data_IF_661849704769
#
_entry.id   IF_661849704769
#
_cell.length_a   1.000
_cell.length_b   1.000
_cell.length_c   1.000
_cell.angle_alpha   90.00
_cell.angle_beta   90.00
_cell.angle_gamma   90.00
#
_symmetry.space_group_name_H-M   'P 1'
#
loop_
_entity.id
_entity.type
_entity.pdbx_description
1 polymer ?
#
# COMPACT_ATOMS: atom_id res chain seq x y z
N UNK A 1 -23.29 -14.54 -8.89
CA UNK A 1 -22.54 -13.77 -8.22
C UNK A 1 -20.80 -14.06 -9.03
N UNK A 2 -20.61 -12.90 -9.81
CA UNK A 2 -18.78 -12.95 -10.43
C UNK A 2 -17.86 -13.33 -8.80
N UNK A 3 -17.19 -14.11 -9.24
CA UNK A 3 -15.81 -13.96 -8.23
C UNK A 3 -14.50 -13.41 -8.31
N UNK A 4 -14.48 -12.52 -7.38
CA UNK A 4 -13.05 -11.63 -7.03
C UNK A 4 -12.40 -12.84 -6.84
N UNK A 5 -10.78 -12.81 -7.33
CA UNK A 5 -10.09 -13.33 -7.39
C UNK A 5 -8.90 -12.16 -7.02
N UNK A 6 -8.68 -12.70 -5.64
CA UNK A 6 -7.74 -11.92 -4.28
C UNK A 6 -6.31 -12.18 -4.67
N UNK A 7 -5.02 -11.53 -4.79
CA UNK A 7 -3.64 -11.87 -4.74
C UNK A 7 -3.56 -11.55 -3.11
N UNK A 8 -3.13 -11.75 -2.19
CA UNK A 8 -2.32 -11.65 -0.99
C UNK A 8 -0.77 -11.88 -1.15
N UNK A 9 -0.07 -10.90 -1.09
CA UNK A 9 1.11 -10.93 -1.45
C UNK A 9 2.13 -11.24 -0.12
N UNK A 10 2.53 -11.95 -0.19
CA UNK A 10 4.24 -12.76 1.17
C UNK A 10 4.97 -11.98 0.99
N UNK A 11 5.58 -10.78 1.35
CA UNK A 11 6.95 -10.15 1.07
C UNK A 11 8.14 -9.94 1.90
N UNK A 12 9.51 -10.38 1.12
CA UNK A 12 10.20 -10.02 1.89
C UNK A 12 11.19 -8.90 1.98
N UNK A 13 11.16 -7.96 2.57
CA UNK A 13 11.61 -6.55 2.90
C UNK A 13 13.21 -6.95 2.68
N UNK A 14 13.39 -5.58 1.92
CA UNK A 14 15.38 -5.57 1.83
C UNK A 14 15.40 -3.92 2.20
N UNK A 15 16.37 -3.99 3.09
CA UNK A 15 16.65 -2.98 3.60
C UNK A 15 17.26 -1.81 2.13
N UNK A 16 17.17 -2.09 0.87
CA UNK A 16 17.29 -1.30 0.01
C UNK A 16 15.28 -1.00 -0.51
N UNK A 17 15.09 0.31 -0.80
CA UNK A 17 13.75 0.33 -1.30
C UNK A 17 13.69 0.57 -2.60
N UNK A 18 14.97 0.45 -3.59
CA UNK A 18 14.52 0.54 -4.66
C UNK A 18 14.44 -1.17 -5.31
N UNK A 19 15.10 -2.07 -4.81
CA UNK A 19 14.87 -3.37 -4.54
C UNK A 19 13.84 -4.05 -4.28
N UNK A 20 13.00 -3.02 -3.36
CA UNK A 20 11.53 -3.23 -2.48
C UNK A 20 10.80 -3.19 -4.18
N UNK A 21 10.59 -1.81 -4.67
CA UNK A 21 9.93 -1.59 -5.76
C UNK A 21 9.92 -2.68 -6.88
N UNK A 22 11.13 -3.11 -7.44
CA UNK A 22 11.20 -4.03 -8.29
C UNK A 22 10.50 -5.16 -7.87
N UNK A 23 10.44 -5.63 -6.73
CA UNK A 23 9.63 -7.02 -6.25
C UNK A 23 8.22 -6.37 -6.23
N UNK A 24 7.67 -5.48 -6.35
CA UNK A 24 6.49 -5.08 -6.30
C UNK A 24 6.06 -5.15 -7.62
N UNK A 25 7.11 -4.73 -8.85
CA UNK A 25 6.30 -4.61 -10.17
C UNK A 25 6.20 -6.34 -10.40
N UNK A 26 7.47 -6.95 -10.17
CA UNK A 26 7.12 -8.56 -10.17
C UNK A 26 6.63 -9.31 -9.74
N UNK A 27 5.54 -9.04 -8.55
CA UNK A 27 4.44 -9.36 -7.77
C UNK A 27 2.92 -8.99 -8.50
N UNK A 28 3.12 -8.04 -9.72
CA UNK A 28 1.68 -7.33 -10.00
C UNK A 28 2.50 -7.79 -11.81
N UNK A 29 3.31 -8.66 -12.22
CA UNK A 29 3.49 -9.50 -13.12
C UNK A 29 2.71 -11.07 -12.97
N UNK A 30 3.21 -11.33 -11.73
CA UNK A 30 2.55 -12.78 -11.57
C UNK A 30 0.71 -12.15 -11.21
N UNK A 31 0.30 -11.73 -10.35
CA UNK A 31 -0.87 -10.93 -10.46
C UNK A 31 -1.68 -11.46 -11.41
N UNK A 32 -1.39 -10.13 -12.50
CA UNK A 32 -1.41 -10.50 -13.89
C UNK A 32 -1.37 -12.02 -14.57
N UNK A 33 -0.87 -12.24 -14.50
CA UNK A 33 -0.16 -14.02 -15.72
C UNK A 33 -1.50 -15.14 -14.62
N UNK A 34 -2.19 -14.71 -13.42
CA UNK A 34 -3.17 -15.29 -12.07
C UNK A 34 -4.74 -14.46 -12.69
N UNK A 35 -4.64 -13.81 -13.55
CA UNK A 35 -6.02 -13.48 -13.65
C UNK A 35 -6.64 -12.66 -12.62
N UNK A 36 -5.98 -12.27 -11.39
CA UNK A 36 -6.36 -11.59 -10.57
C UNK A 36 -6.97 -10.01 -10.41
N UNK A 37 -8.48 -9.71 -9.77
CA UNK A 37 -8.77 -8.34 -9.85
C UNK A 37 -8.04 -7.40 -8.39
N UNK A 38 -7.44 -8.11 -7.52
CA UNK A 38 -7.29 -7.22 -6.64
C UNK A 38 -6.00 -8.05 -6.05
N UNK A 39 -5.14 -7.40 -5.76
CA UNK A 39 -3.65 -7.53 -5.42
C UNK A 39 -3.42 -7.01 -3.98
N UNK A 40 -3.17 -7.42 -2.84
CA UNK A 40 -3.12 -6.94 -1.09
C UNK A 40 -1.31 -7.01 -1.23
N UNK A 41 -1.12 -5.59 -0.59
CA UNK A 41 0.34 -6.21 0.18
C UNK A 41 0.61 -5.62 1.44
N UNK A 42 1.22 -6.02 2.18
CA UNK A 42 1.63 -6.02 3.47
C UNK A 42 2.11 -5.13 3.68
N UNK A 43 1.95 -4.46 5.88
CA UNK A 43 2.18 -3.62 6.08
C UNK A 43 3.49 -2.99 5.80
N UNK A 44 3.91 -1.67 5.96
CA UNK A 44 4.72 -0.86 5.57
C UNK A 44 6.09 -1.90 4.88
N UNK A 45 5.69 -2.44 3.91
CA UNK A 45 6.36 -4.01 3.01
C UNK A 45 7.61 -2.78 2.26
N UNK A 46 7.44 -1.72 2.22
CA UNK A 46 8.87 -1.06 1.15
C UNK A 46 10.08 -0.95 2.54
N UNK A 47 9.55 -0.75 3.62
CA UNK A 47 10.67 -0.27 4.38
C UNK A 47 10.91 -0.84 5.81
N UNK A 48 9.67 -1.78 5.87
CA UNK A 48 9.78 -2.06 7.33
C UNK A 48 9.35 -1.05 8.50
N UNK A 49 9.29 -1.82 9.61
CA UNK A 49 9.19 -0.92 10.89
C UNK A 49 9.75 0.00 11.46
N UNK A 50 10.96 0.41 11.38
CA UNK A 50 11.70 1.23 11.76
C UNK A 50 11.19 3.00 11.42
N UNK A 51 10.27 3.27 11.98
CA UNK A 51 9.74 4.67 11.50
C UNK A 51 10.53 5.52 11.60
N UNK A 52 11.11 5.88 13.00
CA UNK A 52 11.88 7.08 13.05
C UNK A 52 13.10 7.27 11.75
N UNK A 53 13.86 6.30 11.55
CA UNK A 53 15.00 6.26 10.84
C UNK A 53 14.68 6.30 9.25
N UNK A 54 13.38 5.81 8.71
CA UNK A 54 13.66 5.57 7.65
C UNK A 54 11.90 6.46 6.73
N UNK A 55 11.89 7.33 7.68
CA UNK A 55 11.08 8.37 6.91
C UNK A 55 11.73 8.87 5.73
N UNK A 56 11.59 8.47 4.65
CA UNK A 56 12.15 9.69 3.23
C UNK A 56 11.05 9.75 2.93
N UNK A 57 11.06 11.04 2.51
CA UNK A 57 9.80 12.32 2.21
C UNK A 57 9.80 11.44 0.21
N UNK A 58 10.57 11.33 -0.22
CA UNK A 58 10.13 10.33 -1.56
C UNK A 58 9.76 9.21 -1.51
N UNK A 59 9.67 8.35 -0.55
CA UNK A 59 9.33 6.70 -0.76
C UNK A 59 7.12 7.16 -0.71
N UNK A 60 6.70 7.86 -0.30
CA UNK A 60 5.62 8.00 -0.14
C UNK A 60 5.38 8.69 -1.65
N UNK A 61 5.50 9.22 -2.14
CA UNK A 61 5.78 10.02 -3.63
C UNK A 61 6.12 9.11 -4.56
N UNK A 62 6.99 8.08 -5.11
CA UNK A 62 7.34 7.12 -6.17
C UNK A 62 6.39 5.79 -5.79
N UNK A 63 6.27 5.68 -4.45
CA UNK A 63 5.33 4.60 -4.35
C UNK A 63 3.89 4.68 -4.75
N UNK A 64 3.49 5.52 -4.64
CA UNK A 64 2.03 5.69 -5.25
C UNK A 64 2.00 5.87 -6.87
N UNK A 65 2.83 6.74 -7.10
CA UNK A 65 3.58 6.89 -8.71
C UNK A 65 3.75 5.40 -9.53
N UNK A 66 4.31 4.54 -8.56
CA UNK A 66 4.52 3.18 -9.00
C UNK A 66 3.50 2.26 -9.12
N UNK A 67 2.32 2.53 -7.62
CA UNK A 67 0.82 1.58 -7.99
C UNK A 67 0.13 2.43 -8.54
N UNK A 68 0.22 3.37 -8.83
CA UNK A 68 -0.42 3.99 -10.21
C UNK A 68 -0.30 3.35 -11.26
N UNK A 69 1.00 3.70 -12.14
CA UNK A 69 1.65 3.01 -12.99
C UNK A 69 1.05 1.55 -13.17
N UNK A 70 0.99 0.80 -12.62
CA UNK A 70 1.07 -0.65 -12.68
C UNK A 70 -0.25 -1.24 -12.53
N UNK A 71 -1.25 -0.62 -11.75
CA UNK A 71 -2.92 -0.70 -11.45
C UNK A 71 -3.33 -0.27 -12.60
N UNK A 72 -3.04 0.86 -13.91
CA UNK A 72 -3.35 1.06 -14.78
C UNK A 72 -2.63 -0.08 -15.89
N UNK A 73 -1.59 -0.25 -16.10
CA UNK A 73 -0.57 -0.99 -17.13
C UNK A 73 -1.30 -2.40 -17.13
N UNK A 74 -1.92 -2.94 -15.94
CA UNK A 74 -2.47 -4.41 -15.72
C UNK A 74 -3.86 -4.66 -15.55
N UNK A 75 -4.48 -3.73 -15.26
CA UNK A 75 -5.90 -3.45 -15.36
C UNK A 75 -6.41 -3.76 -13.97
N UNK A 76 -5.15 -4.11 -13.10
CA UNK A 76 -5.93 -4.49 -11.50
C UNK A 76 -5.77 -3.92 -10.45
N UNK A 77 -6.56 -3.51 -9.49
CA UNK A 77 -6.72 -3.18 -7.96
C UNK A 77 -5.61 -3.27 -7.30
N UNK A 78 -5.32 -2.46 -6.86
CA UNK A 78 -4.42 -2.89 -5.39
C UNK A 78 -4.89 -1.98 -4.00
N UNK A 79 -4.72 -2.81 -2.85
CA UNK A 79 -4.01 -2.65 -1.68
C UNK A 79 -2.97 -2.09 -1.24
N UNK A 80 -2.69 -0.98 -1.62
CA UNK A 80 -0.99 -1.00 -1.82
C UNK A 80 -0.50 -0.82 0.39
N UNK A 81 -0.55 -2.19 0.59
CA UNK A 81 -0.68 -1.95 2.05
C UNK A 81 -0.07 -0.93 3.19
N UNK A 82 0.28 -0.54 3.43
CA UNK A 82 0.70 0.90 4.26
C UNK A 82 2.33 1.30 4.24
N UNK A 83 2.35 2.68 3.72
CA UNK A 83 3.41 3.18 4.03
C UNK A 83 3.46 4.64 5.01
N UNK A 84 4.91 4.56 5.78
CA UNK A 84 4.47 5.54 6.61
C UNK A 84 5.18 7.31 5.77
N UNK A 85 3.73 8.11 6.31
CA UNK A 85 3.68 9.36 5.40
C UNK A 85 3.50 10.38 6.29
N UNK A 86 4.42 11.82 5.77
CA UNK A 86 4.07 12.82 6.53
C UNK A 86 2.45 13.52 6.20
N UNK A 87 2.05 14.02 6.83
CA UNK A 87 0.81 15.06 6.17
C UNK A 87 0.81 15.61 7.71
N UNK A 88 1.09 17.36 6.99
CA UNK A 88 1.33 18.31 7.59
C UNK A 88 2.23 18.02 8.96
N UNK A 89 2.32 17.96 10.03
CA UNK A 89 3.90 17.84 10.60
C UNK A 89 3.62 16.64 11.26
N UNK A 90 2.82 15.54 11.18
CA UNK A 90 2.82 14.35 11.55
C UNK A 90 2.85 13.11 11.03
N UNK A 91 3.46 12.08 11.34
CA UNK A 91 3.97 10.95 10.37
C UNK A 91 2.77 10.08 10.75
N UNK A 92 2.32 9.31 9.94
CA UNK A 92 0.72 8.43 9.82
C UNK A 92 1.50 6.85 9.15
N UNK A 93 1.04 5.70 9.54
CA UNK A 93 1.16 4.62 8.55
C UNK A 93 -0.26 4.35 8.07
N UNK A 94 -0.10 4.95 6.55
CA UNK A 94 -1.30 5.60 5.57
C UNK A 94 -1.13 4.08 4.68
N UNK A 95 -2.49 3.01 4.53
CA UNK A 95 -2.58 2.52 3.66
C UNK A 95 -3.69 3.05 2.58
N UNK A 96 -3.33 2.86 1.22
CA UNK A 96 -4.20 3.90 0.02
C UNK A 96 -5.11 2.22 -0.87
N UNK A 97 -5.70 2.80 -1.22
CA UNK A 97 -6.71 1.60 -2.85
C UNK A 97 -6.69 2.55 -3.88
N UNK A 98 -5.87 1.47 -4.83
CA UNK A 98 -5.68 2.25 -5.84
C UNK A 98 -7.02 1.35 -7.34
N UNK A 99 -8.07 1.64 -7.68
CA UNK A 99 -8.63 1.52 -8.88
C UNK A 99 -7.82 0.43 -9.97
N UNK A 100 -8.28 -0.06 -11.03
CA UNK A 100 -8.00 -0.72 -12.01
C UNK A 100 -7.11 -0.08 -13.34
N UNK A 101 -7.75 1.66 -13.05
CA UNK A 101 -7.17 2.51 -13.79
C UNK A 101 -6.18 3.30 -13.31
N UNK A 102 -5.27 2.95 -12.17
CA UNK A 102 -3.92 3.89 -11.50
C UNK A 102 -4.79 5.03 -10.28
N UNK A 103 -6.11 5.42 -10.16
CA UNK A 103 -6.19 6.26 -9.50
C UNK A 103 -6.42 5.93 -8.27
N UNK A 104 -5.97 6.42 -7.47
CA UNK A 104 -6.54 6.75 -5.65
C UNK A 104 -7.91 6.55 -5.57
N UNK A 105 -8.76 5.87 -4.98
CA UNK A 105 -10.07 5.88 -4.37
C UNK A 105 -10.02 5.85 -2.92
N UNK A 106 -9.10 5.56 -2.24
CA UNK A 106 -9.12 5.75 -0.78
C UNK A 106 -7.89 6.00 -0.26
N UNK A 107 -8.00 5.86 1.48
CA UNK A 107 -6.48 5.85 2.33
C UNK A 107 -7.35 5.40 3.39
N UNK A 108 -6.58 4.85 4.07
CA UNK A 108 -7.03 4.55 5.37
C UNK A 108 -5.29 4.81 6.56
N UNK A 109 -5.57 5.74 7.45
CA UNK A 109 -4.32 6.16 8.30
C UNK A 109 -5.10 4.80 9.79
N UNK A 110 -3.66 4.20 10.08
CA UNK A 110 -3.90 3.02 11.03
C UNK A 110 -4.57 3.74 12.26
N UNK A 111 -5.47 3.30 12.87
CA UNK A 111 -6.35 3.65 13.90
C UNK A 111 -5.72 3.47 15.52
N UNK A 112 -5.35 2.09 15.12
CA UNK A 112 -4.87 1.30 16.34
C UNK A 112 -2.95 1.62 16.60
N UNK A 113 -2.33 2.42 17.09
CA UNK A 113 -0.86 2.26 17.31
C UNK A 113 -0.37 0.93 18.14
N UNK A 114 0.91 0.30 18.16
CA UNK A 114 1.18 -0.54 19.15
C UNK A 114 2.23 0.81 20.11
N UNK A 115 1.28 0.86 20.65
CA UNK A 115 1.78 1.98 21.78
C UNK A 115 3.21 1.87 22.39
N UNK A 116 4.06 0.52 22.38
CA UNK A 116 5.81 0.41 22.93
C UNK A 116 6.40 0.67 21.64
N UNK A 117 6.01 0.98 20.19
CA UNK A 117 7.17 1.21 19.03
C UNK A 117 6.45 2.43 18.63
N UNK A 118 5.06 2.07 18.11
CA UNK A 118 4.38 3.07 16.50
C UNK A 118 4.10 4.51 17.91
N UNK A 119 3.14 4.17 18.63
CA UNK A 119 2.89 5.64 19.11
C UNK A 119 3.87 6.45 19.64
N UNK A 120 4.84 6.12 19.82
CA UNK A 120 6.07 7.28 20.00
C UNK A 120 6.27 8.19 18.96
N UNK A 121 5.98 7.94 17.76
CA UNK A 121 6.66 8.34 16.21
C UNK A 121 5.33 8.94 15.89
N UNK A 122 4.23 8.18 15.41
CA UNK A 122 3.28 8.68 14.06
C UNK A 122 1.95 8.42 15.31
N UNK A 123 1.12 9.59 14.33
CA UNK A 123 -0.21 9.74 15.43
C UNK A 123 -1.57 8.77 14.21
N UNK A 124 -2.60 8.48 15.31
CA UNK A 124 -3.02 7.63 15.16
C UNK A 124 -4.17 8.17 14.10
N UNK A 125 -4.83 6.98 13.02
CA UNK A 125 -5.95 7.94 11.96
C UNK A 125 -7.23 7.50 13.27
N UNK A 126 -8.63 8.14 12.88
CA UNK A 126 -9.87 8.38 13.47
C UNK A 126 -11.04 7.93 12.60
N UNK A 127 -10.91 6.98 11.38
CA UNK A 127 -11.82 6.92 10.32
C UNK A 127 -11.95 5.69 9.79
N UNK A 128 -13.15 5.02 9.97
CA UNK A 128 -13.32 3.71 8.77
C UNK A 128 -13.90 3.72 7.50
N UNK A 129 -13.27 3.71 6.67
CA UNK A 129 -14.34 3.93 5.33
C UNK A 129 -13.91 2.54 4.73
N UNK A 130 -15.55 2.55 3.85
CA UNK A 130 -16.26 1.93 3.24
C UNK A 130 -15.57 2.06 1.32
N UNK A 131 -14.69 1.28 0.78
CA UNK A 131 -15.04 2.33 -0.81
C UNK A 131 -15.53 1.68 -1.71
N UNK A 132 -16.57 1.84 -2.54
CA UNK A 132 -16.99 1.61 -4.06
C UNK A 132 -16.16 1.37 -4.75
N UNK A 133 -16.23 0.34 -5.49
CA UNK A 133 -15.13 -0.43 -6.47
C UNK A 133 -16.01 -1.36 -7.18
N UNK A 134 -15.73 -1.38 -8.79
CA UNK A 134 -16.16 -2.53 -9.78
C UNK A 134 -15.95 -3.62 -9.06
N UNK A 135 -15.65 -4.45 -8.22
CA UNK A 135 -15.30 -5.41 -7.62
C UNK A 135 -15.96 -6.03 -6.70
N UNK A 136 -16.57 -4.84 -6.14
CA UNK A 136 -17.05 -4.85 -4.35
C UNK A 136 -17.42 -3.49 -3.55
N UNK A 137 -17.56 -3.53 -2.46
CA UNK A 137 -17.08 -3.15 -1.47
C UNK A 137 -16.10 -3.24 -0.78
#
# INVERSE_FOLDING_TARGET
MPKTKICAVQFKISNDFNKNLVRVEQFFKKANKSDCDIICFPEVFLTGGLYKKRYEPRIPYESKKLFSKLCKNYGIHAVMGSIIERINNNLYNTSYLFDNRGNIIGNYKKNHLVQKSEAKYLEAGNNVSVFKTKIGN
#
